data_IF_345449916558
#
_entry.id   IF_345449916558
#
_cell.length_a   1.000
_cell.length_b   1.000
_cell.length_c   1.000
_cell.angle_alpha   90.00
_cell.angle_beta   90.00
_cell.angle_gamma   90.00
#
_symmetry.space_group_name_H-M   'P 1'
#
loop_
_entity.id
_entity.type
_entity.pdbx_description
1 polymer ?
#
# COMPACT_ATOMS: atom_id res chain seq x y z
N UNK A 1 55.63 -26.18 29.41
CA UNK A 1 54.62 -25.32 29.52
C UNK A 1 53.69 -25.58 28.55
N UNK A 2 52.22 -25.50 28.94
CA UNK A 2 50.86 -25.14 28.10
C UNK A 2 50.16 -26.75 27.41
N UNK A 3 49.39 -27.31 27.44
CA UNK A 3 48.38 -27.21 26.97
C UNK A 3 47.26 -26.69 26.79
N UNK A 4 46.78 -26.21 26.16
CA UNK A 4 45.57 -26.19 25.63
C UNK A 4 44.89 -26.53 24.60
N UNK A 5 43.93 -27.26 25.24
CA UNK A 5 42.76 -28.46 24.11
C UNK A 5 41.82 -27.14 24.33
N UNK A 6 41.32 -26.87 22.97
CA UNK A 6 39.98 -26.40 22.55
C UNK A 6 38.61 -27.24 22.94
N UNK A 7 38.06 -26.79 23.72
CA UNK A 7 36.61 -28.41 24.05
C UNK A 7 36.07 -27.45 24.43
N UNK A 8 34.98 -26.57 23.73
CA UNK A 8 33.30 -26.71 24.16
C UNK A 8 32.50 -25.84 22.87
N UNK A 9 31.73 -26.59 22.39
CA UNK A 9 30.72 -25.96 21.80
C UNK A 9 29.24 -25.43 22.65
N UNK A 10 29.19 -24.62 22.38
CA UNK A 10 28.07 -23.70 23.86
C UNK A 10 26.85 -23.80 23.10
N UNK A 11 25.99 -24.84 22.58
CA UNK A 11 24.79 -24.92 22.54
C UNK A 11 23.62 -23.32 22.47
N UNK A 12 23.92 -22.96 21.39
CA UNK A 12 22.67 -22.13 20.93
C UNK A 12 21.25 -22.64 21.14
N UNK A 13 20.78 -22.46 22.65
CA UNK A 13 19.43 -22.56 23.18
C UNK A 13 18.72 -21.55 22.06
N UNK A 14 17.72 -21.87 21.32
CA UNK A 14 16.79 -21.53 20.75
C UNK A 14 15.96 -21.83 21.45
N UNK A 15 14.98 -20.45 21.95
CA UNK A 15 13.99 -20.62 23.34
C UNK A 15 12.91 -20.67 22.18
N UNK A 16 12.50 -21.83 22.29
CA UNK A 16 11.23 -21.57 21.01
C UNK A 16 9.86 -20.73 21.47
N UNK A 17 9.31 -19.58 20.61
CA UNK A 17 8.05 -18.58 20.93
C UNK A 17 7.02 -19.53 21.08
N UNK A 18 6.81 -19.92 22.02
CA UNK A 18 5.08 -20.33 22.81
C UNK A 18 4.13 -19.32 22.69
N UNK A 19 3.79 -18.60 21.41
CA UNK A 19 2.31 -17.48 21.65
C UNK A 19 1.70 -18.18 20.68
N UNK A 20 0.30 -18.93 21.49
CA UNK A 20 -0.88 -19.27 21.00
C UNK A 20 -1.61 -17.29 20.38
N UNK A 21 -1.61 -17.14 19.39
CA UNK A 21 -2.06 -16.33 18.98
C UNK A 21 -3.29 -16.39 18.59
N UNK A 22 -4.30 -15.92 19.56
CA UNK A 22 -5.62 -15.72 19.49
C UNK A 22 -5.96 -14.37 18.34
N UNK A 23 -6.04 -14.27 17.64
CA UNK A 23 -5.77 -12.99 16.45
C UNK A 23 -7.70 -13.12 16.13
N UNK A 24 -8.32 -12.73 17.28
CA UNK A 24 -9.97 -12.11 16.92
C UNK A 24 -9.45 -11.24 16.24
N UNK A 25 -9.62 -10.81 14.75
CA UNK A 25 -9.39 -9.53 14.46
C UNK A 25 -11.23 -9.71 13.59
N UNK A 26 -12.04 -9.11 14.61
CA UNK A 26 -13.28 -8.92 13.35
C UNK A 26 -12.76 -7.88 12.66
N UNK A 27 -13.04 -8.18 11.14
CA UNK A 27 -13.05 -7.26 10.45
C UNK A 27 -13.81 -6.23 10.32
N UNK A 28 -13.46 -4.84 9.89
CA UNK A 28 -14.20 -3.84 10.10
C UNK A 28 -14.69 -3.92 8.89
N UNK A 29 -16.28 -4.27 8.99
CA UNK A 29 -17.47 -4.11 7.77
C UNK A 29 -17.04 -2.77 6.96
N UNK A 30 -16.59 -2.73 5.81
CA UNK A 30 -16.22 -1.32 5.16
C UNK A 30 -17.80 -0.78 4.52
N UNK A 31 -18.29 -0.13 5.68
CA UNK A 31 -19.77 0.98 5.29
C UNK A 31 -18.91 1.64 4.23
N UNK A 32 -19.35 1.68 3.43
CA UNK A 32 -18.69 2.60 1.88
C UNK A 32 -19.54 4.04 2.48
N UNK A 33 -18.82 4.82 3.36
CA UNK A 33 -18.91 5.77 3.94
C UNK A 33 -18.55 6.73 2.90
N UNK A 34 -19.43 7.80 1.91
CA UNK A 34 -18.92 8.37 1.12
C UNK A 34 -17.63 9.65 1.31
N UNK A 35 -16.67 9.18 1.49
CA UNK A 35 -15.05 10.23 1.74
C UNK A 35 -15.22 11.33 0.83
N UNK A 36 -15.12 12.15 1.31
CA UNK A 36 -15.16 13.56 0.11
C UNK A 36 -13.52 13.69 -0.44
N UNK A 37 -13.18 14.37 -1.43
CA UNK A 37 -11.71 14.89 -2.04
C UNK A 37 -10.62 14.93 -0.79
N UNK A 38 -11.78 16.17 -0.43
CA UNK A 38 -10.97 17.07 0.88
C UNK A 38 -9.95 16.26 1.85
N UNK A 39 -11.28 15.70 2.59
CA UNK A 39 -10.93 14.41 3.51
C UNK A 39 -9.41 13.48 3.13
N UNK A 40 -9.51 13.11 1.86
CA UNK A 40 -8.83 12.03 1.05
C UNK A 40 -7.41 13.19 0.76
N UNK A 41 -7.55 14.12 0.74
CA UNK A 41 -6.31 15.01 0.15
C UNK A 41 -5.74 15.65 1.62
N UNK A 42 -6.35 15.61 2.68
CA UNK A 42 -6.02 15.99 4.27
C UNK A 42 -5.57 14.65 4.91
N UNK A 43 -5.57 13.74 4.49
CA UNK A 43 -5.39 12.23 5.32
C UNK A 43 -3.86 12.01 4.10
N UNK A 44 -3.84 12.39 2.93
CA UNK A 44 -2.84 12.05 2.40
C UNK A 44 -1.16 13.02 2.49
N UNK A 45 -1.92 14.20 2.69
CA UNK A 45 -1.02 15.34 3.24
C UNK A 45 -0.46 15.28 4.71
N UNK A 46 -1.28 14.34 5.56
CA UNK A 46 -1.14 13.62 6.78
C UNK A 46 -0.05 12.53 7.11
N UNK A 47 0.35 11.80 5.42
CA UNK A 47 0.59 10.49 6.14
C UNK A 47 -0.40 9.60 6.52
N UNK A 48 -1.44 9.53 6.08
CA UNK A 48 -2.65 8.94 7.67
C UNK A 48 -3.69 7.99 6.54
N UNK A 49 -3.42 7.60 5.40
CA UNK A 49 -4.22 6.89 4.35
C UNK A 49 -5.08 6.28 4.99
N UNK A 50 -4.23 5.34 5.82
CA UNK A 50 -4.92 3.94 6.82
C UNK A 50 -5.74 4.66 7.34
N UNK A 51 -6.29 5.22 7.74
CA UNK A 51 -7.70 5.89 8.34
C UNK A 51 -8.90 5.97 7.91
N UNK A 52 -8.93 6.11 6.45
CA UNK A 52 -9.59 6.17 5.45
C UNK A 52 -10.38 4.95 5.55
N UNK A 53 -11.73 4.66 5.16
CA UNK A 53 -12.94 3.13 4.52
C UNK A 53 -12.10 2.62 3.81
N UNK A 54 -11.74 0.91 4.22
CA UNK A 54 -11.25 0.23 3.62
C UNK A 54 -11.78 -0.26 2.27
N UNK A 55 -11.47 -0.15 0.91
CA UNK A 55 -12.12 -0.08 -0.15
C UNK A 55 -11.98 -1.84 -0.60
N UNK A 56 -10.85 -2.21 -0.14
CA UNK A 56 -10.93 -3.87 -0.37
C UNK A 56 -11.66 -4.56 0.68
N UNK A 57 -12.50 -5.89 0.14
CA UNK A 57 -12.35 -6.47 1.70
C UNK A 57 -11.24 -7.40 1.73
N UNK A 58 -10.38 -7.81 1.32
CA UNK A 58 -9.61 -8.51 1.37
C UNK A 58 -8.41 -8.24 2.12
N UNK A 59 -8.39 -6.77 2.54
CA UNK A 59 -7.27 -6.13 2.41
C UNK A 59 -7.44 -5.82 4.59
N UNK A 60 -6.63 -6.26 5.27
CA UNK A 60 -6.46 -6.54 6.75
C UNK A 60 -6.16 -5.17 7.43
N UNK A 61 -6.44 -4.45 8.36
CA UNK A 61 -6.07 -3.36 9.01
C UNK A 61 -3.83 -4.50 9.56
N UNK A 62 -4.20 -5.44 9.64
CA UNK A 62 -3.27 -6.42 10.42
C UNK A 62 -2.14 -6.85 9.45
N UNK A 63 -2.68 -6.37 7.82
CA UNK A 63 -1.29 -6.96 6.88
C UNK A 63 -0.58 -5.98 6.55
N UNK A 64 0.85 -6.80 6.30
CA UNK A 64 2.05 -5.90 6.54
C UNK A 64 2.46 -5.04 4.84
N UNK A 65 1.36 -5.12 4.27
CA UNK A 65 0.72 -4.36 3.20
C UNK A 65 -0.26 -3.28 3.09
N UNK A 66 -1.06 -3.37 4.50
CA UNK A 66 -2.00 -2.41 4.80
C UNK A 66 -1.81 -1.00 4.38
N UNK A 67 -0.83 -0.08 5.11
CA UNK A 67 -0.97 1.08 4.54
C UNK A 67 -0.19 1.92 3.24
N UNK A 68 0.53 0.45 2.79
CA UNK A 68 0.94 0.80 1.42
C UNK A 68 -0.17 0.51 0.10
N UNK A 69 -1.14 -0.54 0.34
CA UNK A 69 -2.25 -0.44 -0.44
C UNK A 69 -3.55 0.61 -0.44
N UNK A 70 -3.77 1.04 1.25
CA UNK A 70 -4.14 2.22 1.58
C UNK A 70 -3.54 3.67 0.46
N UNK A 71 -2.49 4.00 0.83
CA UNK A 71 -1.87 5.05 0.41
C UNK A 71 -2.06 5.19 -0.95
N UNK A 72 -1.55 3.58 -1.79
CA UNK A 72 -1.56 3.87 -3.22
C UNK A 72 -3.51 4.21 -3.61
N UNK A 73 -3.84 3.53 -3.39
CA UNK A 73 -5.27 3.45 -3.47
C UNK A 73 -6.34 5.08 -3.37
N UNK A 74 -5.49 5.75 -2.15
CA UNK A 74 -6.09 7.25 -2.15
C UNK A 74 -5.27 8.08 -2.35
N UNK A 75 -3.94 8.16 -2.53
CA UNK A 75 -3.66 9.38 -2.57
C UNK A 75 -2.44 9.89 -3.41
N UNK A 76 -2.15 8.65 -4.63
CA UNK A 76 -1.53 8.60 -5.74
C UNK A 76 0.29 9.60 -5.34
N UNK A 77 0.16 11.04 -6.08
CA UNK A 77 0.99 11.51 -5.80
C UNK A 77 1.08 12.61 -4.68
N UNK A 78 -0.19 12.72 -4.09
CA UNK A 78 0.05 13.50 -2.78
C UNK A 78 0.81 12.82 -1.76
N UNK A 79 1.46 13.53 -0.62
CA UNK A 79 1.92 12.78 0.33
C UNK A 79 2.48 13.96 1.34
N UNK A 80 2.67 13.80 2.86
CA UNK A 80 3.49 14.06 3.65
C UNK A 80 4.63 15.65 3.21
N UNK A 81 5.26 15.70 1.73
CA UNK A 81 6.07 16.21 1.51
C UNK A 81 5.70 17.18 0.54
N UNK A 82 4.49 16.75 -0.35
CA UNK A 82 4.09 17.14 -1.34
C UNK A 82 3.62 18.96 -0.68
N UNK A 83 4.63 19.47 -1.62
CA UNK A 83 4.40 21.28 -1.66
C UNK A 83 2.60 21.10 -1.93
N UNK A 84 2.51 22.64 -1.15
CA UNK A 84 0.51 23.19 -1.23
C UNK A 84 0.51 23.14 -2.91
N UNK A 85 1.18 24.18 -3.76
CA UNK A 85 1.32 24.21 -4.98
C UNK A 85 0.80 23.22 -6.21
N UNK A 86 1.90 22.16 -5.55
CA UNK A 86 1.50 20.91 -6.43
C UNK A 86 0.28 20.03 -6.37
N UNK A 87 -0.45 19.78 -4.91
CA UNK A 87 -1.68 19.52 -4.67
C UNK A 87 -2.13 20.19 -5.63
N UNK A 88 -2.58 21.39 -5.70
CA UNK A 88 -3.80 22.13 -6.72
C UNK A 88 -3.01 21.26 -8.22
N UNK A 89 -2.07 21.18 -8.56
CA UNK A 89 -1.75 20.94 -10.00
C UNK A 89 -2.07 19.30 -9.81
N UNK A 90 -1.90 18.85 -8.97
CA UNK A 90 -2.58 17.18 -9.38
C UNK A 90 -3.80 16.83 -9.12
N UNK A 91 -4.49 17.70 -8.18
CA UNK A 91 -6.39 17.53 -8.23
C UNK A 91 -6.78 18.36 -9.98
N UNK A 92 -6.20 19.11 -10.54
CA UNK A 92 -6.97 19.71 -11.80
C UNK A 92 -6.39 18.71 -12.65
N UNK A 93 -5.35 17.94 -12.58
CA UNK A 93 -4.97 16.60 -13.67
C UNK A 93 -5.93 15.91 -13.65
N UNK A 94 -5.80 15.10 -12.42
CA UNK A 94 -6.86 14.19 -11.91
C UNK A 94 -7.99 14.16 -12.60
N UNK A 95 -9.25 15.75 -12.46
CA UNK A 95 -10.08 16.26 -12.79
C UNK A 95 -10.16 15.52 -14.93
N UNK A 96 -9.32 16.20 -15.04
CA UNK A 96 -9.24 16.38 -16.59
C UNK A 96 -9.19 14.70 -16.90
N UNK A 97 -8.13 13.99 -16.47
CA UNK A 97 -7.89 12.50 -16.74
C UNK A 97 -9.38 12.03 -16.62
N UNK A 98 -9.88 12.49 -15.56
CA UNK A 98 -11.68 11.28 -15.39
C UNK A 98 -12.66 11.73 -16.63
N UNK A 99 -12.47 12.96 -17.85
CA UNK A 99 -12.94 13.10 -18.66
C UNK A 99 -12.36 12.36 -19.71
N UNK A 100 -11.16 11.87 -20.12
CA UNK A 100 -10.83 11.74 -21.12
C UNK A 100 -11.31 9.89 -21.25
N UNK A 101 -11.86 8.79 -20.53
CA UNK A 101 -11.89 7.68 -20.48
C UNK A 101 -13.21 7.05 -21.18
N UNK A 102 -13.21 7.35 -22.29
CA UNK A 102 -14.25 6.25 -23.00
C UNK A 102 -12.97 5.23 -23.57
N UNK A 103 -13.21 3.78 -23.02
CA UNK A 103 -12.23 2.83 -23.73
C UNK A 103 -12.55 2.43 -24.96
N UNK A 104 -11.82 2.76 -25.90
CA UNK A 104 -11.90 2.26 -27.35
C UNK A 104 -10.97 0.88 -26.80
N UNK A 105 -11.53 0.15 -27.03
CA UNK A 105 -11.28 -1.36 -26.84
C UNK A 105 -10.56 -1.44 -28.64
N UNK A 106 -9.77 -0.91 -29.31
CA UNK A 106 -9.45 -0.86 -30.49
C UNK A 106 -8.02 -2.07 -30.45
N UNK A 107 -8.55 -3.13 -31.35
CA UNK A 107 -7.65 -4.67 -31.11
C UNK A 107 -6.42 -4.29 -32.12
N UNK A 108 -5.36 -4.13 -31.52
CA UNK A 108 -4.03 -3.85 -32.53
C UNK A 108 -3.44 -5.64 -32.44
N UNK A 109 -3.67 -6.20 -33.25
CA UNK A 109 -3.25 -7.05 -33.64
C UNK A 109 -2.49 -7.45 -35.22
N UNK A 110 -1.78 -6.34 -35.35
CA UNK A 110 -1.11 -6.26 -36.65
C UNK A 110 0.15 -5.40 -36.37
N UNK A 111 1.64 -6.21 -35.76
CA UNK A 111 2.76 -6.36 -35.81
C UNK A 111 3.18 -7.76 -36.46
N UNK A 112 3.03 -8.32 -37.21
CA UNK A 112 3.75 -9.23 -37.65
C UNK A 112 3.71 -8.46 -38.96
N UNK A 113 5.56 -8.83 -39.37
CA UNK A 113 6.26 -8.95 -40.43
C UNK A 113 6.86 -8.09 -41.07
N UNK A 114 7.86 -8.09 -41.50
CA UNK A 114 8.79 -7.03 -42.84
C UNK A 114 9.42 -5.76 -42.77
N UNK A 115 10.79 -6.00 -42.93
CA UNK A 115 11.79 -5.47 -43.68
C UNK A 115 12.98 -6.30 -43.52
N UNK A 116 13.35 -7.03 -44.04
CA UNK A 116 14.10 -6.82 -45.58
C UNK A 116 15.49 -5.83 -45.00
#
# INVERSE_FOLDING_TARGET
MNPLKIATPTLFAFLCLTLPALAQTSAPQSTTAQVTEDQIINACVQGRAETLPIPFRDLSPNDWAFKAVMNLYYCGAIGPNTPPEAIETIRNNQKRRSQTTTPNYQNDSSQTKSSL
#
